data_IF_002402451722
#
_entry.id   IF_002402451722
#
_cell.length_a   1.000
_cell.length_b   1.000
_cell.length_c   1.000
_cell.angle_alpha   90.00
_cell.angle_beta   90.00
_cell.angle_gamma   90.00
#
_symmetry.space_group_name_H-M   'P 1'
#
loop_
_entity.id
_entity.type
_entity.pdbx_description
1 polymer ?
#
# COMPACT_ATOMS: atom_id res chain seq x y z
N UNK A 1 -38.63 25.73 32.33
CA UNK A 1 -38.25 25.64 31.38
C UNK A 1 -36.58 25.42 30.82
N UNK A 2 -35.80 24.73 31.23
CA UNK A 2 -34.79 24.38 30.91
C UNK A 2 -34.15 23.74 29.75
N UNK A 3 -33.76 24.90 28.39
CA UNK A 3 -33.66 24.04 27.37
C UNK A 3 -32.25 23.66 27.21
N UNK A 4 -31.62 22.37 27.56
CA UNK A 4 -30.75 21.80 26.67
C UNK A 4 -30.45 21.56 25.25
N UNK A 5 -29.33 22.80 25.60
CA UNK A 5 -28.37 23.13 24.19
C UNK A 5 -27.35 21.62 24.07
N UNK A 6 -27.75 20.80 23.32
CA UNK A 6 -26.47 19.42 22.25
C UNK A 6 -25.66 20.40 22.13
N UNK A 7 -24.17 20.46 22.67
CA UNK A 7 -23.40 20.53 22.07
C UNK A 7 -22.70 19.58 20.61
N UNK A 8 -22.79 19.53 19.00
CA UNK A 8 -22.41 18.33 18.86
C UNK A 8 -20.96 18.73 18.71
N UNK A 9 -20.12 17.97 19.24
CA UNK A 9 -18.57 17.70 19.26
C UNK A 9 -18.66 17.03 17.86
N UNK A 10 -17.94 17.66 16.52
CA UNK A 10 -17.69 17.58 15.43
C UNK A 10 -16.54 16.89 15.89
N UNK A 11 -16.24 15.66 15.39
CA UNK A 11 -15.19 14.92 14.90
C UNK A 11 -14.34 15.93 14.35
N UNK A 12 -13.01 16.20 13.85
CA UNK A 12 -12.22 16.61 12.40
C UNK A 12 -12.24 15.37 11.48
N UNK A 13 -12.67 15.32 10.09
CA UNK A 13 -13.05 14.47 9.52
C UNK A 13 -11.51 14.34 8.75
N UNK A 14 -11.05 13.50 8.56
CA UNK A 14 -9.40 13.71 8.04
C UNK A 14 -9.87 13.54 6.61
N UNK A 15 -10.12 14.69 5.58
CA UNK A 15 -10.79 14.21 4.20
C UNK A 15 -9.26 14.18 3.42
N UNK A 16 -8.31 13.51 3.29
CA UNK A 16 -7.18 12.92 2.16
C UNK A 16 -7.65 14.14 1.14
N UNK A 17 -6.93 15.20 1.13
CA UNK A 17 -7.09 16.08 0.28
C UNK A 17 -6.57 15.94 -1.21
N UNK A 18 -7.21 15.47 -2.20
CA UNK A 18 -6.68 15.37 -3.80
C UNK A 18 -6.86 16.83 -4.18
N UNK A 19 -5.69 17.10 -5.03
CA UNK A 19 -5.46 18.57 -5.90
C UNK A 19 -4.96 19.41 -4.78
N UNK A 20 -3.72 20.50 -5.51
CA UNK A 20 -3.56 21.45 -4.89
C UNK A 20 -2.96 22.19 -6.19
N UNK A 21 -2.92 23.91 -5.49
CA UNK A 21 -2.37 24.55 -6.21
C UNK A 21 -0.92 24.82 -6.17
N UNK A 22 -0.42 24.14 -6.90
CA UNK A 22 1.14 23.87 -6.82
C UNK A 22 1.89 25.15 -8.25
N UNK A 23 2.55 25.73 -8.05
CA UNK A 23 3.40 26.40 -8.77
C UNK A 23 4.12 25.44 -10.36
N UNK A 24 3.86 25.44 -11.37
CA UNK A 24 5.03 24.70 -11.94
C UNK A 24 5.72 25.63 -12.78
N UNK A 25 6.66 25.02 -12.57
CA UNK A 25 8.09 25.53 -12.96
C UNK A 25 8.14 25.05 -14.66
N UNK A 26 7.72 24.26 -15.08
CA UNK A 26 7.98 23.93 -16.42
C UNK A 26 6.93 23.24 -17.09
N UNK A 27 6.67 23.55 -18.57
CA UNK A 27 5.16 23.09 -19.21
C UNK A 27 5.98 21.44 -19.38
N UNK A 28 5.08 20.67 -19.52
CA UNK A 28 4.88 19.24 -20.01
C UNK A 28 4.31 18.91 -20.73
N UNK A 29 5.01 18.72 -22.36
CA UNK A 29 4.14 18.32 -23.26
C UNK A 29 3.98 16.65 -23.45
N UNK A 30 2.65 16.08 -23.03
CA UNK A 30 2.72 14.48 -22.44
C UNK A 30 2.06 14.09 -23.84
N UNK A 31 2.84 13.20 -24.53
CA UNK A 31 2.58 11.93 -25.12
C UNK A 31 1.93 10.44 -24.63
N UNK A 32 1.70 10.04 -25.61
CA UNK A 32 1.05 8.72 -24.90
C UNK A 32 1.21 7.64 -25.56
N UNK A 33 2.03 6.57 -24.82
CA UNK A 33 2.03 4.99 -25.36
C UNK A 33 0.75 4.26 -24.77
N UNK A 34 -0.18 3.39 -25.26
CA UNK A 34 -1.18 2.59 -25.40
C UNK A 34 -0.79 1.21 -25.36
N UNK A 35 -0.93 1.05 -24.26
CA UNK A 35 -0.81 -0.92 -24.10
C UNK A 35 -2.08 -1.23 -23.93
N UNK A 36 -2.46 -2.90 -23.37
CA UNK A 36 -3.55 -3.32 -23.09
C UNK A 36 -4.21 -2.97 -22.42
N UNK A 37 -3.45 -2.59 -21.02
CA UNK A 37 -4.03 -2.50 -19.97
C UNK A 37 -3.83 -0.96 -19.29
N UNK A 38 -2.51 0.03 -20.02
CA UNK A 38 -2.62 1.20 -19.61
C UNK A 38 -2.60 1.70 -20.47
N UNK A 39 -2.55 3.46 -20.62
CA UNK A 39 -2.55 4.44 -21.11
C UNK A 39 -0.86 5.61 -20.44
N UNK A 40 -0.16 5.34 -21.36
CA UNK A 40 1.62 5.29 -20.17
C UNK A 40 1.51 6.91 -21.14
N UNK A 41 1.55 7.62 -20.22
CA UNK A 41 1.91 9.19 -20.12
C UNK A 41 3.26 9.70 -19.89
N UNK A 42 3.88 10.51 -20.97
CA UNK A 42 4.94 10.42 -20.99
C UNK A 42 5.67 11.44 -22.07
N UNK A 43 6.55 11.93 -21.97
CA UNK A 43 7.21 13.48 -22.74
C UNK A 43 8.78 13.19 -23.04
N UNK A 44 8.90 14.33 -24.11
CA UNK A 44 10.55 14.40 -24.37
C UNK A 44 11.48 14.27 -23.22
N UNK A 45 12.22 13.25 -23.70
CA UNK A 45 13.46 12.66 -23.21
C UNK A 45 13.60 11.44 -22.72
N UNK A 46 12.18 11.37 -22.36
CA UNK A 46 12.05 9.80 -21.22
C UNK A 46 10.97 8.96 -22.19
N UNK A 47 11.31 8.88 -23.22
CA UNK A 47 10.36 7.95 -24.11
C UNK A 47 10.89 6.55 -23.90
N UNK A 48 11.90 6.39 -24.44
CA UNK A 48 12.68 5.00 -24.14
C UNK A 48 12.31 4.20 -22.39
N UNK A 49 12.39 4.95 -21.47
CA UNK A 49 12.34 4.47 -20.36
C UNK A 49 10.67 4.45 -20.05
N UNK A 50 9.88 5.14 -20.87
CA UNK A 50 8.51 4.94 -20.89
C UNK A 50 7.81 3.63 -21.27
N UNK A 51 8.53 2.98 -22.53
CA UNK A 51 8.44 2.05 -23.09
C UNK A 51 9.08 0.83 -22.20
N UNK A 52 10.14 1.16 -21.63
CA UNK A 52 10.19 -0.16 -20.69
C UNK A 52 9.02 -0.19 -19.09
N UNK A 53 8.88 1.20 -18.70
CA UNK A 53 7.74 1.03 -17.88
C UNK A 53 6.74 0.54 -18.01
N UNK A 54 6.12 0.88 -19.61
CA UNK A 54 4.69 -0.22 -20.22
C UNK A 54 5.11 -1.34 -20.15
N UNK A 55 6.36 -1.81 -20.58
CA UNK A 55 6.70 -3.20 -20.09
C UNK A 55 6.37 -4.27 -18.98
N UNK A 56 6.96 -3.47 -17.98
CA UNK A 56 6.76 -3.70 -16.65
C UNK A 56 5.51 -3.54 -16.15
N UNK A 57 4.31 -2.61 -16.58
CA UNK A 57 3.32 -2.15 -15.94
C UNK A 57 2.31 -3.75 -16.55
N UNK A 58 2.03 -4.12 -18.27
CA UNK A 58 2.04 -5.55 -17.96
C UNK A 58 2.20 -6.57 -17.41
N UNK A 59 3.34 -7.11 -17.46
CA UNK A 59 3.88 -7.51 -16.81
C UNK A 59 3.14 -7.79 -15.24
N UNK A 60 3.35 -6.70 -14.47
CA UNK A 60 2.64 -6.54 -13.45
C UNK A 60 1.09 -7.00 -13.44
N UNK A 61 0.66 -6.20 -14.22
CA UNK A 61 -0.68 -6.21 -14.02
C UNK A 61 -1.38 -8.12 -14.32
N UNK A 62 -0.57 -8.62 -15.23
CA UNK A 62 -0.90 -9.73 -15.74
C UNK A 62 -0.57 -10.43 -14.53
N UNK A 63 0.52 -10.53 -13.88
CA UNK A 63 0.41 -11.67 -12.26
C UNK A 63 -0.25 -11.25 -11.21
N UNK A 64 -0.83 -9.95 -11.06
CA UNK A 64 -1.67 -9.62 -9.88
C UNK A 64 -3.22 -9.50 -10.78
N UNK A 65 -3.50 -9.40 -11.84
CA UNK A 65 -5.12 -9.85 -12.35
C UNK A 65 -5.09 -11.60 -12.18
N UNK A 66 -3.96 -12.48 -12.03
CA UNK A 66 -5.02 -13.67 -11.72
C UNK A 66 -4.47 -13.68 -10.28
N UNK A 67 -3.88 -13.56 -9.58
CA UNK A 67 -3.55 -13.53 -7.85
C UNK A 67 -4.89 -13.20 -7.23
N UNK A 68 -5.14 -11.95 -7.77
CA UNK A 68 -6.12 -11.03 -6.88
C UNK A 68 -7.22 -11.54 -7.60
N UNK A 69 -7.26 -12.71 -8.62
CA UNK A 69 -8.51 -12.87 -9.19
C UNK A 69 -9.45 -11.60 -9.97
N UNK A 70 -9.03 -10.43 -10.52
CA UNK A 70 -9.64 -9.20 -10.75
C UNK A 70 -9.08 -9.06 -11.66
N UNK A 71 -9.74 -7.98 -12.96
CA UNK A 71 -9.56 -7.58 -14.26
C UNK A 71 -10.26 -6.00 -14.59
N UNK A 72 -8.83 -4.86 -14.86
CA UNK A 72 -9.58 -3.78 -15.21
C UNK A 72 -10.57 -3.78 -16.19
N UNK A 73 -11.95 -3.06 -16.13
CA UNK A 73 -12.34 -2.86 -16.93
C UNK A 73 -12.41 -1.74 -18.32
N UNK A 74 -11.12 -0.97 -17.76
CA UNK A 74 -10.76 0.51 -18.91
C UNK A 74 -9.49 0.04 -18.61
N UNK A 75 -8.43 1.04 -19.53
CA UNK A 75 -7.30 0.93 -19.21
C UNK A 75 -6.95 2.14 -18.07
N UNK A 76 -5.73 1.78 -17.61
CA UNK A 76 -5.54 2.92 -16.26
C UNK A 76 -4.50 3.76 -16.68
N UNK A 77 -4.55 5.51 -16.88
CA UNK A 77 -3.64 6.39 -16.83
C UNK A 77 -2.05 5.78 -16.20
N UNK A 78 -1.22 6.14 -16.75
CA UNK A 78 -0.10 5.79 -15.92
C UNK A 78 1.34 6.86 -16.03
N UNK A 79 1.06 8.06 -15.30
CA UNK A 79 1.59 8.64 -15.74
C UNK A 79 3.11 9.15 -15.15
N UNK A 80 4.42 8.90 -16.16
CA UNK A 80 5.92 8.77 -15.54
C UNK A 80 6.26 10.17 -15.73
N UNK A 81 7.10 10.60 -14.97
CA UNK A 81 8.19 11.76 -14.57
C UNK A 81 9.33 11.52 -14.57
N UNK A 82 10.23 12.07 -15.42
CA UNK A 82 12.16 11.74 -15.37
C UNK A 82 12.73 12.21 -14.51
N UNK A 83 12.33 12.95 -13.09
CA UNK A 83 12.80 12.92 -12.00
C UNK A 83 11.60 13.07 -10.66
N UNK A 84 11.93 13.11 -9.71
CA UNK A 84 10.88 13.14 -8.59
C UNK A 84 11.00 15.03 -8.58
N UNK A 85 11.79 15.77 -8.76
CA UNK A 85 11.65 16.98 -8.36
C UNK A 85 10.18 17.57 -9.33
N UNK A 86 10.46 16.66 -11.22
CA UNK A 86 9.35 16.80 -11.69
C UNK A 86 7.94 16.60 -11.12
N UNK A 87 7.95 15.45 -10.66
CA UNK A 87 6.79 14.46 -10.12
C UNK A 87 6.40 15.47 -8.84
N UNK A 88 7.53 16.02 -8.07
CA UNK A 88 6.83 16.90 -6.93
C UNK A 88 6.20 18.04 -7.53
N UNK A 89 5.77 18.45 -9.08
CA UNK A 89 5.30 20.01 -9.28
C UNK A 89 3.89 19.54 -9.55
N UNK A 90 3.96 18.14 -9.66
CA UNK A 90 1.88 17.42 -9.96
C UNK A 90 0.93 18.00 -8.75
N UNK A 91 -0.10 18.11 -9.39
CA UNK A 91 -1.22 18.63 -8.21
C UNK A 91 -2.31 17.81 -7.89
N UNK A 92 -1.81 16.62 -7.85
CA UNK A 92 -2.55 15.54 -7.24
C UNK A 92 -2.78 15.43 -5.68
N UNK A 93 -1.68 15.21 -5.28
CA UNK A 93 -1.27 15.68 -3.51
C UNK A 93 -0.11 16.24 -3.30
N UNK A 94 0.24 16.23 -1.80
CA UNK A 94 1.45 16.44 -1.34
C UNK A 94 2.68 15.45 -1.72
N UNK A 95 3.49 16.35 -2.36
CA UNK A 95 4.29 14.71 -2.64
C UNK A 95 5.88 15.24 -1.49
N UNK A 96 6.08 14.32 -0.37
CA UNK A 96 7.12 14.52 0.25
C UNK A 96 8.50 13.93 -0.48
N UNK A 97 9.75 13.96 -0.28
CA UNK A 97 11.02 13.25 -0.43
C UNK A 97 11.33 12.00 -0.41
N UNK A 98 9.80 11.44 0.66
CA UNK A 98 10.41 10.01 0.17
C UNK A 98 8.59 9.33 -0.35
N UNK A 99 7.91 10.22 -0.70
CA UNK A 99 7.12 9.65 -1.88
C UNK A 99 7.95 8.97 -3.15
N UNK A 100 7.40 7.90 -2.99
CA UNK A 100 8.12 6.81 -4.50
C UNK A 100 6.92 7.25 -5.78
N UNK A 101 5.39 6.95 -5.43
CA UNK A 101 4.61 6.76 -6.26
C UNK A 101 3.38 7.48 -5.60
N UNK A 102 2.11 7.70 -6.35
CA UNK A 102 0.87 8.18 -5.79
C UNK A 102 0.03 7.38 -6.79
N UNK A 103 -1.12 6.70 -6.41
CA UNK A 103 -2.04 5.84 -7.14
C UNK A 103 -3.43 6.80 -6.63
N UNK A 104 -3.86 7.59 -7.36
CA UNK A 104 -5.10 8.44 -7.42
C UNK A 104 -6.61 7.86 -7.03
N UNK A 105 -6.98 7.47 -6.31
CA UNK A 105 -8.07 6.57 -5.87
C UNK A 105 -9.79 7.04 -7.28
N UNK A 106 -9.62 8.55 -6.88
CA UNK A 106 -10.94 9.10 -8.04
C UNK A 106 -10.94 9.23 -9.17
N UNK A 107 -9.32 8.75 -9.85
CA UNK A 107 -9.37 9.37 -11.39
C UNK A 107 -8.44 7.88 -11.85
N UNK A 108 -8.42 6.82 -11.31
CA UNK A 108 -8.24 5.88 -11.25
C UNK A 108 -6.69 5.82 -11.74
N UNK A 109 -5.39 6.50 -11.85
CA UNK A 109 -4.50 7.35 -12.09
C UNK A 109 -3.51 6.69 -11.21
N UNK A 110 -2.19 6.35 -11.75
CA UNK A 110 -0.59 6.23 -11.58
C UNK A 110 0.23 7.27 -11.93
N UNK A 111 1.45 8.03 -10.59
CA UNK A 111 1.90 8.75 -10.79
C UNK A 111 3.32 8.36 -10.42
N UNK A 112 4.65 8.24 -10.71
CA UNK A 112 5.52 8.15 -10.45
C UNK A 112 6.77 8.74 -10.65
N UNK A 113 7.94 9.01 -10.56
CA UNK A 113 9.00 9.65 -11.35
C UNK A 113 10.25 8.10 -11.47
N UNK A 114 10.49 7.85 -12.52
CA UNK A 114 12.08 7.32 -12.59
C UNK A 114 12.76 7.91 -11.57
N UNK A 115 13.34 6.47 -10.90
CA UNK A 115 14.69 7.10 -9.92
C UNK A 115 15.83 6.66 -10.45
N UNK A 116 16.41 6.68 -11.58
CA UNK A 116 17.40 5.86 -12.12
C UNK A 116 18.03 4.54 -11.73
N UNK A 117 16.87 3.59 -11.07
CA UNK A 117 17.42 2.55 -10.56
C UNK A 117 16.34 1.61 -11.26
N UNK A 118 16.39 0.35 -12.37
CA UNK A 118 14.84 0.09 -12.79
C UNK A 118 14.06 -0.89 -11.48
N UNK A 119 14.97 -1.52 -10.95
CA UNK A 119 15.01 -2.58 -9.81
C UNK A 119 14.18 -1.05 -8.64
N UNK A 120 14.04 -0.35 -8.03
CA UNK A 120 13.54 0.38 -7.26
C UNK A 120 12.63 1.04 -7.98
N UNK A 121 12.18 1.38 -9.35
CA UNK A 121 11.39 1.95 -10.13
C UNK A 121 9.98 0.70 -10.49
N UNK A 122 10.72 -0.47 -10.76
CA UNK A 122 10.03 -1.77 -10.89
C UNK A 122 9.26 -2.26 -9.41
N UNK A 123 9.49 -1.62 -8.30
CA UNK A 123 9.23 -2.11 -6.91
C UNK A 123 8.29 -0.66 -6.95
N UNK A 124 8.38 0.05 -7.19
CA UNK A 124 7.19 1.03 -6.63
C UNK A 124 6.49 1.39 -7.73
N UNK A 125 6.48 0.83 -9.27
CA UNK A 125 5.54 0.40 -10.34
C UNK A 125 4.33 -0.44 -9.60
N UNK A 126 5.12 -1.74 -9.18
CA UNK A 126 4.70 -2.81 -8.66
C UNK A 126 3.84 -2.41 -7.85
N UNK A 127 3.79 -1.51 -6.71
CA UNK A 127 3.36 -1.28 -5.19
C UNK A 127 2.04 -0.23 -5.78
N UNK A 128 1.97 0.59 -6.54
CA UNK A 128 1.36 1.48 -7.33
C UNK A 128 -0.16 0.89 -8.00
N UNK A 129 0.27 -0.38 -8.74
CA UNK A 129 -0.67 -0.84 -9.46
C UNK A 129 -1.49 -1.74 -8.60
N UNK A 130 -0.84 -2.33 -7.18
CA UNK A 130 -1.28 -2.80 -6.50
C UNK A 130 -2.61 -2.20 -6.07
N UNK A 131 -2.17 -0.90 -5.41
CA UNK A 131 -2.96 0.25 -5.00
C UNK A 131 -4.42 0.32 -6.37
N UNK A 132 -4.28 0.38 -7.35
CA UNK A 132 -5.20 0.29 -7.96
C UNK A 132 -5.58 -0.51 -8.27
N UNK A 133 -5.36 -2.10 -8.13
CA UNK A 133 -5.67 -3.11 -7.99
C UNK A 133 -7.07 -3.31 -6.78
N UNK A 134 -6.76 -2.80 -5.25
CA UNK A 134 -7.19 -2.31 -4.30
C UNK A 134 -8.34 -1.05 -4.54
N UNK A 135 -8.08 -0.06 -5.19
CA UNK A 135 -9.34 0.74 -5.30
C UNK A 135 -10.29 0.26 -6.14
N UNK A 136 -10.05 -0.18 -7.32
CA UNK A 136 -10.72 -0.99 -8.26
C UNK A 136 -11.78 -1.37 -7.52
N UNK A 137 -11.07 -2.97 -6.73
CA UNK A 137 -12.29 -3.64 -5.96
C UNK A 137 -12.66 -3.37 -4.86
N UNK A 138 -12.38 -2.42 -4.22
CA UNK A 138 -13.41 -1.38 -3.22
C UNK A 138 -14.09 -0.39 -4.06
N UNK A 139 -13.85 -0.01 -5.09
CA UNK A 139 -15.08 0.61 -5.61
C UNK A 139 -16.04 -0.37 -5.94
N UNK A 140 -15.94 -1.52 -6.85
CA UNK A 140 -16.85 -2.39 -7.20
C UNK A 140 -17.22 -3.61 -6.36
N UNK A 141 -17.18 -3.52 -5.06
CA UNK A 141 -17.49 -4.77 -4.17
C UNK A 141 -18.92 -4.74 -3.91
N UNK A 142 -19.31 -3.48 -4.45
CA UNK A 142 -21.04 -3.74 -3.93
C UNK A 142 -21.31 -2.50 -5.20
N UNK A 143 -22.74 -3.38 -6.29
CA UNK A 143 -22.94 -2.98 -7.40
C UNK A 143 -23.65 -1.49 -6.53
N UNK A 144 -23.35 -0.41 -7.20
CA UNK A 144 -23.70 0.98 -6.96
C UNK A 144 -23.11 1.58 -5.92
N UNK A 145 -22.37 1.51 -5.02
CA UNK A 145 -21.19 1.94 -4.08
C UNK A 145 -20.16 2.62 -4.50
N UNK A 146 -19.56 2.49 -5.40
CA UNK A 146 -18.42 3.13 -6.09
C UNK A 146 -17.52 3.89 -5.27
N UNK A 147 -16.26 4.66 -4.89
CA UNK A 147 -16.02 5.01 -4.17
C UNK A 147 -16.27 5.32 -2.30
N UNK A 148 -17.60 5.78 -2.70
CA UNK A 148 -18.18 5.95 -0.96
C UNK A 148 -17.99 4.66 -0.26
N UNK A 149 -17.60 3.15 -0.56
CA UNK A 149 -17.47 1.36 -0.22
C UNK A 149 -15.87 2.11 0.65
N UNK A 150 -14.57 2.67 -0.10
CA UNK A 150 -13.81 2.97 0.46
C UNK A 150 -13.20 3.39 1.58
N UNK A 151 -13.92 4.65 1.43
CA UNK A 151 -14.11 5.51 2.78
C UNK A 151 -15.23 5.37 3.54
N UNK A 152 -16.20 4.48 3.53
CA UNK A 152 -17.10 3.70 4.73
C UNK A 152 -16.89 2.88 5.28
N UNK A 153 -15.59 1.42 4.35
CA UNK A 153 -15.06 0.43 4.89
C UNK A 153 -13.62 1.15 6.28
N UNK A 154 -13.30 2.05 5.11
CA UNK A 154 -11.70 2.61 5.68
C UNK A 154 -10.93 1.52 6.07
N UNK A 155 -10.16 1.16 5.51
CA UNK A 155 -9.42 -0.54 5.53
C UNK A 155 -8.04 0.15 6.22
N UNK A 156 -7.37 -0.06 7.15
CA UNK A 156 -6.24 0.11 7.57
C UNK A 156 -5.19 0.59 7.29
N UNK A 157 -4.05 0.92 7.36
CA UNK A 157 -2.76 1.62 6.34
C UNK A 157 -1.92 0.23 6.28
N UNK A 158 -2.01 -0.37 7.42
CA UNK A 158 -0.96 -2.20 7.34
C UNK A 158 -2.22 -3.11 6.79
N UNK A 159 -2.99 -2.89 6.27
CA UNK A 159 -3.93 -4.01 5.42
C UNK A 159 -3.20 -3.48 4.12
N UNK A 160 -3.69 -2.20 3.62
CA UNK A 160 -3.28 -1.80 2.15
C UNK A 160 -2.24 -1.77 1.99
N UNK A 161 -1.04 -0.63 2.41
CA UNK A 161 0.01 -0.74 2.10
C UNK A 161 1.06 -1.75 2.37
N UNK A 162 0.78 -2.77 3.42
CA UNK A 162 1.49 -4.13 3.81
C UNK A 162 1.31 -4.91 2.85
N UNK A 163 0.18 -5.23 2.07
CA UNK A 163 -0.21 -5.92 0.52
C UNK A 163 0.66 -5.49 -0.34
N UNK A 164 0.47 -4.22 -0.31
CA UNK A 164 1.21 -3.99 -1.71
C UNK A 164 2.57 -3.67 -1.49
N UNK A 165 3.37 -3.77 -0.64
CA UNK A 165 4.62 -4.43 -0.06
C UNK A 165 5.13 -5.89 -0.19
N UNK A 166 3.95 -6.60 0.09
CA UNK A 166 3.75 -8.16 -0.05
C UNK A 166 4.17 -8.38 -1.41
N UNK A 167 2.83 -8.05 -2.26
CA UNK A 167 2.70 -8.25 -3.60
C UNK A 167 3.99 -7.28 -4.52
N UNK A 168 4.47 -6.71 -4.58
CA UNK A 168 5.81 -5.71 -4.84
C UNK A 168 7.00 -6.20 -4.47
N UNK A 169 7.47 -6.55 -3.31
CA UNK A 169 8.89 -6.94 -2.96
C UNK A 169 9.18 -8.94 -3.10
N UNK A 170 7.95 -9.03 -2.51
CA UNK A 170 7.36 -10.98 -2.31
C UNK A 170 7.53 -10.88 -1.26
N UNK A 171 7.90 -12.48 -0.05
CA UNK A 171 7.78 -12.92 1.19
C UNK A 171 8.90 -12.20 2.14
N UNK A 172 10.10 -11.63 1.26
CA UNK A 172 11.30 -11.62 2.12
C UNK A 172 11.54 -10.18 1.81
N UNK A 173 11.71 -9.08 2.80
CA UNK A 173 12.20 -8.08 2.61
C UNK A 173 13.79 -7.48 3.29
N UNK A 174 14.75 -7.19 2.92
CA UNK A 174 16.04 -6.66 4.03
C UNK A 174 15.29 -5.97 4.81
N UNK A 175 14.98 -4.60 4.41
CA UNK A 175 14.77 -3.83 5.70
C UNK A 175 13.55 -4.42 5.92
N UNK A 176 12.55 -4.69 5.98
CA UNK A 176 11.28 -5.61 6.97
C UNK A 176 12.35 -6.37 7.94
N UNK A 177 13.13 -7.45 7.88
CA UNK A 177 13.72 -8.41 8.63
C UNK A 177 14.41 -7.73 9.24
N UNK A 178 15.62 -6.27 8.84
CA UNK A 178 15.80 -5.49 9.57
C UNK A 178 15.42 -5.09 11.40
N UNK A 179 13.84 -4.77 10.56
CA UNK A 179 13.36 -3.64 12.08
C UNK A 179 12.56 -5.26 12.49
N UNK A 180 11.89 -6.19 12.23
CA UNK A 180 11.72 -7.06 12.95
C UNK A 180 12.59 -8.13 14.11
N UNK A 181 14.18 -7.72 13.41
CA UNK A 181 14.90 -8.13 14.43
C UNK A 181 15.82 -7.23 15.57
N UNK A 182 15.50 -5.72 15.22
CA UNK A 182 15.69 -4.47 16.40
C UNK A 182 14.77 -4.73 17.24
N UNK A 183 13.09 -4.61 16.62
CA UNK A 183 12.15 -5.15 17.85
C UNK A 183 11.99 -6.12 19.05
N UNK A 184 12.41 -7.80 18.22
CA UNK A 184 12.85 -8.39 19.03
C UNK A 184 13.98 -8.54 19.96
N UNK A 185 14.97 -7.63 19.50
CA UNK A 185 15.89 -7.48 20.60
C UNK A 185 15.31 -6.48 22.05
N UNK A 186 14.71 -5.29 21.31
CA UNK A 186 13.78 -4.46 22.41
C UNK A 186 12.88 -5.13 23.12
N UNK A 187 11.99 -6.47 22.46
CA UNK A 187 10.59 -6.15 22.54
C UNK A 187 9.45 -5.28 22.72
N UNK A 188 9.97 -4.78 21.66
CA UNK A 188 8.97 -3.55 21.04
C UNK A 188 7.96 -3.89 19.60
N UNK A 189 7.88 -5.46 19.33
CA UNK A 189 6.88 -5.67 18.09
C UNK A 189 5.64 -4.86 18.59
N UNK A 190 5.18 -4.59 17.31
CA UNK A 190 4.19 -4.09 17.71
C UNK A 190 2.65 -4.99 17.52
N UNK A 191 1.58 -4.74 17.75
CA UNK A 191 0.26 -5.96 17.91
C UNK A 191 -0.11 -5.38 16.25
N UNK A 192 -1.17 -5.41 16.10
CA UNK A 192 -2.44 -5.41 14.75
C UNK A 192 -3.04 -4.31 15.09
N UNK A 193 -3.52 -4.36 16.28
CA UNK A 193 -4.09 -2.81 16.72
C UNK A 193 -3.44 -1.98 17.14
N UNK A 194 -2.25 -1.86 17.69
CA UNK A 194 -1.16 -0.89 17.48
C UNK A 194 -0.60 -0.20 16.05
N UNK A 195 -0.89 -0.95 15.01
CA UNK A 195 -0.27 -0.70 13.75
C UNK A 195 -1.81 -0.01 13.13
N UNK A 196 -3.11 0.04 13.61
CA UNK A 196 -4.21 0.64 13.28
C UNK A 196 -4.21 2.06 14.13
N UNK A 197 -4.30 2.14 15.08
CA UNK A 197 -4.13 2.82 16.12
C UNK A 197 -3.40 4.21 16.46
N UNK A 198 -1.73 3.28 16.78
CA UNK A 198 -0.86 4.61 16.92
C UNK A 198 -0.06 4.75 15.95
N UNK A 199 0.06 5.90 14.95
CA UNK A 199 0.60 7.06 13.94
C UNK A 199 2.22 6.97 14.17
N UNK A 200 2.83 6.54 15.67
CA UNK A 200 4.59 5.96 15.61
C UNK A 200 4.83 4.67 14.57
N UNK A 201 4.02 3.96 14.55
CA UNK A 201 4.21 2.37 14.11
C UNK A 201 3.78 2.57 12.57
N UNK A 202 5.22 2.66 11.67
CA UNK A 202 4.64 2.57 10.62
C UNK A 202 3.73 1.09 9.73
N UNK A 203 2.95 1.24 8.90
CA UNK A 203 1.84 0.15 8.69
C UNK A 203 2.92 -0.54 7.52
N UNK A 204 4.11 -0.40 6.92
CA UNK A 204 4.73 -0.33 5.70
C UNK A 204 5.25 -1.80 5.87
N UNK A 205 6.57 -1.65 7.20
CA UNK A 205 7.51 -3.01 7.49
C UNK A 205 6.70 -3.94 8.00
N UNK A 206 6.12 -3.99 9.31
CA UNK A 206 4.70 -4.46 9.58
C UNK A 206 3.94 -5.42 9.07
N UNK A 207 3.12 -4.53 8.10
CA UNK A 207 2.19 -4.58 7.35
C UNK A 207 2.63 -5.89 6.26
N UNK A 208 4.02 -5.47 5.63
CA UNK A 208 4.41 -6.15 5.07
C UNK A 208 4.47 -7.54 5.19
N UNK A 209 5.30 -7.56 6.53
CA UNK A 209 5.81 -9.21 7.50
C UNK A 209 4.50 -9.75 7.68
N UNK A 210 3.67 -9.16 8.44
CA UNK A 210 2.25 -9.62 8.70
C UNK A 210 1.30 -10.68 7.17
N UNK A 211 1.58 -9.77 6.33
CA UNK A 211 1.03 -10.25 4.77
C UNK A 211 1.82 -11.34 3.98
N UNK A 212 3.58 -11.23 4.58
CA UNK A 212 3.85 -12.31 4.25
C UNK A 212 3.69 -13.76 5.12
N UNK A 213 3.37 -13.43 6.18
CA UNK A 213 2.90 -14.08 7.59
C UNK A 213 2.00 -14.54 6.98
N UNK A 214 0.66 -14.46 6.35
CA UNK A 214 -0.72 -14.78 5.79
C UNK A 214 -0.08 -15.53 4.40
N UNK A 215 0.68 -14.92 3.34
CA UNK A 215 0.63 -15.73 2.61
C UNK A 215 1.30 -17.04 2.38
N UNK A 216 2.10 -17.27 3.47
CA UNK A 216 2.84 -18.38 3.71
C UNK A 216 2.50 -19.25 4.56
N UNK A 217 1.33 -18.89 5.43
CA UNK A 217 0.16 -19.81 6.10
C UNK A 217 -1.05 -20.29 5.48
N UNK A 218 -1.32 -19.06 4.92
CA UNK A 218 -2.71 -20.02 4.12
C UNK A 218 -2.75 -19.43 2.39
N UNK A 219 -1.45 -19.28 1.67
CA UNK A 219 -1.25 -18.86 0.43
C UNK A 219 -1.82 -18.18 -0.33
N UNK A 220 -1.36 -17.43 -1.26
CA UNK A 220 -2.19 -16.37 -2.25
C UNK A 220 -3.59 -16.27 -2.01
N UNK A 221 -3.88 -17.65 -2.50
CA UNK A 221 -5.45 -17.72 -2.66
C UNK A 221 -6.24 -17.23 -1.35
N UNK A 222 -5.54 -16.97 -0.20
CA UNK A 222 -6.20 -16.50 0.61
C UNK A 222 -6.10 -15.06 1.12
N UNK A 223 -4.80 -13.99 0.34
CA UNK A 223 -4.49 -12.59 0.09
C UNK A 223 -5.76 -11.96 -0.67
N UNK A 224 -5.87 -12.51 -1.91
CA UNK A 224 -7.33 -12.32 -2.64
C UNK A 224 -8.77 -12.34 -1.99
N UNK A 225 -8.57 -13.39 -1.60
CA UNK A 225 -9.68 -13.67 -0.71
C UNK A 225 -10.62 -12.81 0.47
N UNK A 226 -9.28 -12.30 1.55
CA UNK A 226 -9.31 -11.22 2.24
C UNK A 226 -9.66 -9.90 1.77
N UNK A 227 -8.97 -9.20 0.47
CA UNK A 227 -9.27 -8.34 -0.26
C UNK A 227 -10.65 -7.99 -0.66
N UNK A 228 -11.19 -9.53 -1.35
CA UNK A 228 -12.14 -8.94 -2.29
C UNK A 228 -13.60 -9.21 -0.66
N UNK A 229 -13.26 -10.00 0.58
CA UNK A 229 -14.26 -10.05 1.58
C UNK A 229 -14.14 -8.75 2.20
N UNK A 230 -13.04 -8.05 2.44
CA UNK A 230 -12.76 -6.78 3.03
C UNK A 230 -13.26 -6.09 2.21
N UNK A 231 -13.64 -5.86 1.06
CA UNK A 231 -14.31 -4.40 0.54
C UNK A 231 -15.55 -4.48 0.16
N UNK A 232 -16.67 -5.96 0.52
CA UNK A 232 -17.60 -5.87 0.66
C UNK A 232 -18.09 -5.66 2.73
N UNK A 233 -17.59 -6.47 3.57
CA UNK A 233 -17.56 -6.16 4.95
C UNK A 233 -16.95 -5.93 5.86
N UNK A 234 -15.72 -5.34 5.73
CA UNK A 234 -14.57 -4.69 6.66
C UNK A 234 -13.82 -5.71 6.83
N UNK A 235 -12.32 -5.08 7.01
CA UNK A 235 -11.37 -6.02 7.25
C UNK A 235 -11.50 -7.19 8.22
N UNK A 236 -11.94 -6.60 9.49
CA UNK A 236 -12.40 -7.50 10.74
C UNK A 236 -12.85 -9.02 10.53
N UNK A 237 -14.41 -8.60 9.57
CA UNK A 237 -14.98 -9.25 9.23
C UNK A 237 -14.25 -10.77 8.00
N UNK A 238 -13.47 -9.73 7.48
CA UNK A 238 -12.85 -10.55 6.46
C UNK A 238 -12.12 -11.63 6.80
N UNK A 239 -11.05 -11.59 7.88
CA UNK A 239 -10.62 -12.21 8.84
C UNK A 239 -10.74 -13.31 9.32
N UNK A 240 -12.22 -12.80 9.80
CA UNK A 240 -12.97 -13.88 10.86
C UNK A 240 -13.67 -14.71 9.69
N UNK A 241 -14.19 -14.34 8.49
CA UNK A 241 -14.52 -15.20 7.50
C UNK A 241 -13.79 -16.13 6.56
N UNK A 242 -12.84 -15.59 6.33
CA UNK A 242 -11.57 -16.22 5.34
C UNK A 242 -10.52 -17.25 6.08
N UNK A 243 -10.18 -16.95 7.00
CA UNK A 243 -9.56 -17.58 7.87
C UNK A 243 -9.58 -18.20 9.64
N UNK A 244 -11.07 -17.84 9.82
CA UNK A 244 -11.47 -18.31 11.03
C UNK A 244 -11.21 -17.56 12.30
N UNK A 245 -10.68 -16.81 12.30
CA UNK A 245 -9.55 -16.08 13.34
C UNK A 245 -9.70 -14.58 13.58
N UNK A 246 -9.69 -14.06 14.66
CA UNK A 246 -9.99 -13.14 14.81
C UNK A 246 -8.44 -12.17 14.81
N UNK A 247 -8.44 -10.42 14.70
CA UNK A 247 -6.97 -9.94 14.48
C UNK A 247 -6.15 -10.01 15.43
N UNK A 248 -6.78 -9.88 16.75
CA UNK A 248 -6.55 -10.08 18.05
C UNK A 248 -5.36 -11.59 18.34
N UNK A 249 -6.16 -12.64 17.66
CA UNK A 249 -5.49 -13.90 17.62
C UNK A 249 -4.34 -14.15 16.58
N UNK A 250 -4.59 -13.49 15.10
CA UNK A 250 -3.73 -13.56 14.37
C UNK A 250 -1.94 -12.86 14.65
N UNK A 251 -2.59 -11.70 15.58
CA UNK A 251 -1.66 -11.05 16.19
C UNK A 251 -0.78 -11.78 17.32
N UNK A 252 -1.38 -12.43 18.04
CA UNK A 252 -0.91 -14.08 18.72
C UNK A 252 0.54 -14.55 17.84
N UNK A 253 -0.47 -14.84 16.77
CA UNK A 253 -0.09 -16.35 15.60
C UNK A 253 1.22 -16.00 15.22
N UNK A 254 1.41 -14.46 14.95
CA UNK A 254 2.37 -13.73 13.92
C UNK A 254 3.22 -13.47 14.58
N UNK A 255 2.74 -13.01 16.09
CA UNK A 255 4.35 -12.43 17.17
C UNK A 255 5.17 -14.12 17.34
N UNK A 256 4.10 -14.86 17.21
CA UNK A 256 5.30 -16.30 18.28
C UNK A 256 5.71 -16.87 16.13
N UNK A 257 5.37 -16.48 15.39
CA UNK A 257 5.87 -17.20 13.94
C UNK A 257 7.45 -15.93 13.98
N UNK A 258 7.37 -14.82 14.21
CA UNK A 258 8.44 -13.61 13.70
C UNK A 258 9.52 -14.30 14.85
N UNK A 259 8.93 -14.50 16.50
CA UNK A 259 10.15 -15.00 17.41
C UNK A 259 10.69 -16.13 16.97
N UNK A 260 9.71 -16.97 16.74
CA UNK A 260 10.24 -18.79 16.50
C UNK A 260 11.11 -18.29 15.18
N UNK A 261 11.07 -17.80 14.32
CA UNK A 261 11.47 -17.36 13.18
C UNK A 261 13.07 -17.14 13.20
N UNK A 262 13.04 -15.98 14.39
CA UNK A 262 14.39 -15.08 14.42
C UNK A 262 15.45 -15.50 15.57
N UNK A 263 14.99 -16.59 16.09
CA UNK A 263 15.53 -17.35 17.85
C UNK A 263 16.87 -17.33 17.11
N UNK A 264 17.06 -17.96 16.73
CA UNK A 264 18.68 -18.78 15.87
C UNK A 264 19.16 -17.43 15.86
N UNK A 265 18.99 -16.43 15.45
CA UNK A 265 19.92 -15.31 14.83
C UNK A 265 20.03 -14.11 16.24
N UNK A 266 19.19 -14.32 17.30
CA UNK A 266 19.32 -13.17 17.96
C UNK A 266 19.88 -13.96 19.29
N UNK A 267 20.26 -15.13 19.05
CA UNK A 267 21.09 -15.71 20.23
C UNK A 267 22.32 -15.07 21.13
N UNK A 268 22.62 -15.07 21.95
CA UNK A 268 23.29 -13.79 22.33
C UNK A 268 23.41 -12.46 22.13
N UNK A 269 22.34 -11.78 21.21
CA UNK A 269 21.95 -10.77 20.87
C UNK A 269 21.62 -9.28 22.18
N UNK A 270 21.90 -8.64 22.32
CA UNK A 270 21.75 -7.55 23.55
C UNK A 270 21.22 -6.59 22.78
N UNK A 271 19.84 -5.40 23.56
CA UNK A 271 19.44 -4.18 23.21
C UNK A 271 21.01 -3.47 23.18
N UNK A 272 20.72 -2.24 22.53
CA UNK A 272 22.07 -1.12 22.02
C UNK A 272 22.03 -0.64 23.69
N UNK A 273 20.62 -0.36 24.51
CA UNK A 273 20.93 0.62 25.53
C UNK A 273 21.60 -0.42 26.47
N UNK A 274 21.49 -1.79 26.46
CA UNK A 274 22.60 -2.58 27.74
C UNK A 274 24.01 -2.19 27.18
N UNK A 275 24.83 -1.71 26.11
CA UNK A 275 26.51 -1.40 26.42
C UNK A 275 26.41 1.00 26.16
N UNK A 276 25.11 1.32 25.99
CA UNK A 276 25.09 2.86 26.24
C UNK A 276 24.99 3.41 27.98
N UNK A 277 25.80 3.63 28.24
CA UNK A 277 25.61 4.77 29.44
C UNK A 277 24.67 6.15 29.13
#
# INVERSE_FOLDING_TARGET
MAALTSAAVASPVRAQYFGQNKVQHRHLDFSVIQTEHFDVYYYDGVRDAAIDGARMAERAYGRLSQLLNHRYRERQPLVLYASHSEFQQNNVTAISEGTGGVTEPLRHRILLPFTGSYAEFEHVLQHEIVHQFQFDIFAHGVIGAGLHRLVAVDPPLWFMEGMAEYLSLGPTGPQTAMWLRDDLVNDELPTIEQMTTDPRVTPYRYGHALWSFIGERWGDAAVAQLLHSASISGVESAFQRVLGISLNQLSHEWHAAIRSGYQVQLEGRQPVASFAE
#
